data_IF_702605937875
#
_entry.id   IF_702605937875
#
_cell.length_a   1.000
_cell.length_b   1.000
_cell.length_c   1.000
_cell.angle_alpha   90.00
_cell.angle_beta   90.00
_cell.angle_gamma   90.00
#
_symmetry.space_group_name_H-M   'P 1'
#
loop_
_entity.id
_entity.type
_entity.pdbx_description
1 polymer ?
#
# COMPACT_ATOMS: atom_id res chain seq x y z
N UNK A 1 8.06 -14.24 19.25
CA UNK A 1 8.03 -14.00 17.73
C UNK A 1 6.53 -14.53 17.35
N UNK A 2 5.55 -13.66 17.63
CA UNK A 2 3.77 -14.69 17.17
C UNK A 2 4.21 -14.14 15.42
N UNK A 3 4.57 -15.38 14.85
CA UNK A 3 4.06 -15.14 13.45
C UNK A 3 2.92 -15.15 13.25
N UNK A 4 1.89 -13.91 12.75
CA UNK A 4 0.45 -14.07 12.61
C UNK A 4 0.69 -14.81 11.79
N UNK A 5 0.32 -16.11 11.43
CA UNK A 5 -0.25 -16.81 10.55
C UNK A 5 -0.85 -16.34 9.62
N UNK A 6 -0.09 -15.58 8.03
CA UNK A 6 -1.05 -14.73 6.96
C UNK A 6 -2.14 -16.24 6.85
N UNK A 7 -3.34 -15.63 6.72
CA UNK A 7 -4.44 -16.88 6.14
C UNK A 7 -3.94 -16.66 4.66
N UNK A 8 -4.44 -18.09 4.06
CA UNK A 8 -4.71 -18.60 3.04
C UNK A 8 -5.72 -17.41 2.13
N UNK A 9 -6.66 -17.13 2.85
CA UNK A 9 -7.64 -15.97 2.40
C UNK A 9 -7.09 -14.56 2.27
N UNK A 10 -6.37 -14.16 2.57
CA UNK A 10 -5.48 -13.01 2.99
C UNK A 10 -4.22 -13.18 1.55
N UNK A 11 -3.72 -14.14 1.82
CA UNK A 11 -2.86 -14.27 0.29
C UNK A 11 -3.64 -14.56 -0.66
N UNK A 12 -4.21 -15.08 -0.82
CA UNK A 12 -5.58 -15.34 -2.28
C UNK A 12 -6.05 -13.70 -2.61
N UNK A 13 -6.45 -13.13 -1.61
CA UNK A 13 -6.53 -11.59 -1.76
C UNK A 13 -5.38 -11.05 -2.55
N UNK A 14 -4.58 -11.11 -1.61
CA UNK A 14 -3.33 -10.37 -2.20
C UNK A 14 -2.92 -10.62 -3.94
N UNK A 15 -3.07 -11.99 -3.91
CA UNK A 15 -2.65 -12.17 -5.27
C UNK A 15 -3.30 -11.80 -6.35
N UNK A 16 -4.72 -11.76 -5.92
CA UNK A 16 -6.10 -11.14 -6.94
C UNK A 16 -6.15 -9.44 -6.97
N UNK A 17 -5.24 -8.63 -6.20
CA UNK A 17 -5.34 -7.57 -5.88
C UNK A 17 -3.84 -7.36 -7.21
N UNK A 18 -2.51 -7.83 -6.73
CA UNK A 18 -1.98 -7.90 -7.54
C UNK A 18 -1.80 -8.15 -8.92
N UNK A 19 -2.72 -9.29 -9.41
CA UNK A 19 -2.70 -9.26 -10.21
C UNK A 19 -3.99 -7.81 -10.88
N UNK A 20 -4.80 -7.72 -10.83
CA UNK A 20 -5.66 -6.64 -11.18
C UNK A 20 -4.28 -5.48 -11.43
N UNK A 21 -3.58 -5.13 -10.01
CA UNK A 21 -2.57 -3.44 -10.50
C UNK A 21 -1.90 -3.99 -11.29
N UNK A 22 -1.26 -5.48 -12.28
CA UNK A 22 -0.59 -5.49 -13.34
C UNK A 22 -1.40 -5.40 -14.58
N UNK A 23 -2.93 -5.41 -14.27
CA UNK A 23 -3.58 -5.46 -16.12
C UNK A 23 -3.86 -3.65 -16.05
N UNK A 24 -3.99 -3.32 -17.08
CA UNK A 24 -3.86 -2.01 -17.48
C UNK A 24 -5.28 -1.52 -17.46
N UNK A 25 -6.19 -2.79 -17.93
CA UNK A 25 -7.90 -2.59 -18.11
C UNK A 25 -8.37 -2.54 -16.90
N UNK A 26 -7.84 -3.61 -16.21
CA UNK A 26 -8.29 -3.73 -14.48
C UNK A 26 -8.05 -3.14 -13.50
N UNK A 27 -6.85 -2.32 -13.65
CA UNK A 27 -6.28 -0.89 -12.91
C UNK A 27 -7.42 0.11 -13.50
N UNK A 28 -7.64 0.03 -14.93
CA UNK A 28 -8.82 1.40 -14.96
C UNK A 28 -9.99 1.35 -14.25
N UNK A 29 -10.59 0.06 -14.27
CA UNK A 29 -11.46 -0.33 -13.66
C UNK A 29 -11.69 -0.42 -11.95
N UNK A 30 -10.69 -0.39 -11.63
CA UNK A 30 -10.18 -0.26 -9.94
C UNK A 30 -10.11 1.28 -9.88
N UNK A 31 -9.66 1.69 -10.82
CA UNK A 31 -9.59 3.72 -10.51
C UNK A 31 -11.28 4.32 -10.88
N UNK A 32 -12.22 3.83 -11.62
CA UNK A 32 -12.99 4.24 -11.95
C UNK A 32 -14.50 3.51 -10.76
N UNK A 33 -14.46 2.83 -9.98
CA UNK A 33 -15.15 1.91 -9.31
C UNK A 33 -14.65 0.86 -7.77
N UNK A 34 -13.67 1.56 -7.59
CA UNK A 34 -12.80 0.79 -6.24
C UNK A 34 -13.53 0.03 -5.99
N UNK A 35 -14.79 0.34 -5.45
CA UNK A 35 -15.96 -0.51 -4.32
C UNK A 35 -16.37 -1.93 -5.11
N UNK A 36 -16.78 -1.84 -6.23
CA UNK A 36 -17.33 -2.85 -7.08
C UNK A 36 -15.84 -3.47 -6.96
N UNK A 37 -15.14 -3.30 -7.53
CA UNK A 37 -14.11 -4.19 -8.12
C UNK A 37 -13.41 -4.60 -6.13
N UNK A 38 -13.51 -3.92 -5.22
CA UNK A 38 -12.64 -4.63 -3.89
C UNK A 38 -13.67 -5.52 -3.51
N UNK A 39 -15.29 -5.17 -3.82
CA UNK A 39 -16.09 -5.98 -3.25
C UNK A 39 -15.96 -7.27 -3.37
N UNK A 40 -15.87 -7.46 -5.65
CA UNK A 40 -15.74 -8.83 -5.84
C UNK A 40 -14.69 -9.68 -5.50
N UNK A 41 -13.12 -8.73 -4.83
CA UNK A 41 -12.35 -10.08 -4.65
C UNK A 41 -12.49 -10.03 -3.01
N UNK A 42 -13.76 -9.86 -2.19
CA UNK A 42 -14.01 -9.84 -0.52
C UNK A 42 -13.48 -8.91 0.61
N UNK A 43 -12.90 -7.60 -0.12
CA UNK A 43 -12.50 -6.76 0.79
C UNK A 43 -13.95 -5.99 1.92
N UNK A 44 -13.36 -5.76 2.48
CA UNK A 44 -14.38 -4.94 3.87
C UNK A 44 -14.99 -3.85 2.83
N UNK A 45 -16.21 -3.39 3.09
CA UNK A 45 -16.58 -1.81 2.78
C UNK A 45 -16.05 -0.95 3.16
N UNK A 46 -15.60 -0.40 3.80
CA UNK A 46 -14.16 0.04 4.24
C UNK A 46 -12.76 0.58 3.98
N UNK A 47 -13.12 -0.27 3.14
CA UNK A 47 -11.01 -0.07 2.54
C UNK A 47 -11.12 1.27 1.44
N UNK A 48 -10.13 2.06 1.89
CA UNK A 48 -9.71 3.31 0.87
C UNK A 48 -8.58 2.81 0.10
N UNK A 49 -8.59 3.42 -1.33
CA UNK A 49 -7.71 2.93 -2.21
C UNK A 49 -7.17 4.19 -2.21
N UNK A 50 -5.57 3.89 -2.01
CA UNK A 50 -5.00 5.50 -1.73
C UNK A 50 -3.49 5.22 -3.15
N UNK A 51 -3.78 5.91 -4.28
CA UNK A 51 -3.08 5.82 -5.71
C UNK A 51 -1.69 6.61 -5.44
N UNK A 52 -0.64 5.77 -5.56
CA UNK A 52 0.62 6.43 -5.39
C UNK A 52 0.84 7.40 -6.97
N UNK A 53 1.60 8.49 -6.67
CA UNK A 53 1.72 9.17 -8.30
C UNK A 53 3.44 9.66 -8.18
N UNK A 54 3.62 10.52 -9.27
CA UNK A 54 5.57 11.15 -9.10
C UNK A 54 5.66 11.80 -8.14
N UNK A 55 4.42 12.17 -7.36
CA UNK A 55 5.15 13.17 -6.63
C UNK A 55 4.39 12.92 -5.14
N UNK A 56 3.99 11.50 -5.13
CA UNK A 56 3.31 11.20 -3.98
C UNK A 56 3.24 9.68 -3.48
N UNK A 57 4.12 9.41 -2.26
CA UNK A 57 3.83 8.07 -2.14
C UNK A 57 2.99 7.94 -0.64
N UNK A 58 1.88 6.78 -0.68
CA UNK A 58 0.97 6.35 0.72
C UNK A 58 1.82 5.48 1.02
N UNK A 59 2.53 5.70 2.77
CA UNK A 59 2.85 4.57 3.65
C UNK A 59 1.55 3.97 4.46
N UNK A 60 1.45 3.02 5.23
CA UNK A 60 0.51 2.56 5.73
C UNK A 60 1.60 2.02 6.86
N UNK A 61 1.54 2.61 7.90
CA UNK A 61 1.85 2.50 9.46
C UNK A 61 1.04 1.82 10.27
N UNK A 62 1.37 0.95 10.57
CA UNK A 62 -0.16 0.01 11.55
C UNK A 62 0.66 1.54 12.93
N UNK A 63 -1.01 1.50 13.43
CA UNK A 63 -1.43 2.53 14.41
C UNK A 63 -0.64 2.35 16.02
N UNK A 64 -0.28 0.93 15.62
CA UNK A 64 -0.73 -0.02 17.29
C UNK A 64 1.72 0.39 17.27
N UNK A 65 2.15 0.72 16.08
CA UNK A 65 3.39 0.46 16.60
C UNK A 65 4.51 1.94 16.40
N UNK A 66 4.76 2.73 15.59
CA UNK A 66 4.86 4.01 16.04
C UNK A 66 4.04 5.05 16.27
N UNK A 67 2.70 5.25 17.07
CA UNK A 67 1.90 5.98 17.36
C UNK A 67 2.50 7.31 17.95
N UNK A 68 3.39 7.50 18.68
CA UNK A 68 3.89 8.75 19.50
C UNK A 68 4.68 8.78 18.77
N UNK A 69 5.79 8.60 17.45
CA UNK A 69 6.56 9.18 16.52
C UNK A 69 5.62 10.06 15.67
N UNK A 70 4.68 9.21 15.37
CA UNK A 70 3.56 10.06 14.14
C UNK A 70 2.86 11.06 15.00
N UNK A 71 2.43 11.05 16.23
CA UNK A 71 1.64 12.19 16.72
C UNK A 71 2.52 12.99 17.29
N UNK A 72 3.74 13.14 17.43
CA UNK A 72 4.72 14.05 17.96
C UNK A 72 5.50 14.94 16.85
N UNK A 73 4.68 14.69 15.07
CA UNK A 73 5.14 14.89 13.85
C UNK A 73 6.85 14.72 13.57
N UNK A 74 7.73 13.66 14.54
CA UNK A 74 8.79 13.51 14.12
C UNK A 74 9.38 13.28 12.36
N UNK A 75 9.97 14.44 11.99
CA UNK A 75 10.46 14.73 10.68
C UNK A 75 11.30 13.71 10.59
N UNK A 76 12.56 13.03 11.24
CA UNK A 76 13.67 12.51 11.13
C UNK A 76 12.65 11.05 10.90
N UNK A 77 11.69 10.29 11.68
CA UNK A 77 11.05 9.06 11.68
C UNK A 77 10.83 9.29 9.87
N UNK A 78 10.04 10.18 9.78
CA UNK A 78 8.96 10.42 8.39
C UNK A 78 10.16 10.16 7.38
N UNK A 79 11.33 11.12 7.33
CA UNK A 79 12.38 10.73 6.01
C UNK A 79 13.25 9.50 6.21
N UNK A 80 13.21 8.77 7.75
CA UNK A 80 13.74 7.13 7.50
C UNK A 80 12.54 6.18 7.09
N UNK A 81 11.52 6.43 6.99
CA UNK A 81 10.29 5.65 6.77
C UNK A 81 10.43 6.05 4.87
N UNK A 82 10.66 7.19 4.61
CA UNK A 82 10.62 7.88 3.04
C UNK A 82 11.18 6.81 2.81
N UNK A 83 13.01 7.06 2.95
CA UNK A 83 13.97 6.35 2.79
C UNK A 83 13.95 4.84 2.46
N UNK A 84 13.06 4.06 3.23
CA UNK A 84 13.08 2.92 3.60
C UNK A 84 11.88 2.08 2.27
N UNK A 85 11.21 3.19 2.06
CA UNK A 85 9.60 3.02 1.05
C UNK A 85 10.35 3.14 -0.45
N UNK A 86 10.99 4.53 -0.62
CA UNK A 86 11.66 4.62 -1.68
C UNK A 86 13.16 3.42 -2.35
N UNK A 87 13.55 3.22 -1.00
CA UNK A 87 15.28 2.71 -1.33
C UNK A 87 14.43 0.75 -2.04
N UNK A 88 13.65 0.54 -1.85
CA UNK A 88 13.42 -0.48 -1.98
C UNK A 88 12.88 -0.52 -3.38
N UNK A 89 12.70 0.54 -3.98
CA UNK A 89 12.15 1.10 -5.25
C UNK A 89 13.57 1.41 -6.13
N UNK A 90 14.23 0.15 -6.67
CA UNK A 90 15.03 0.22 -7.74
C UNK A 90 15.11 1.95 -8.66
N UNK A 91 15.05 2.83 -8.35
CA UNK A 91 15.34 3.25 -9.49
C UNK A 91 16.88 2.70 -10.47
N UNK A 92 17.04 2.14 -11.63
CA UNK A 92 18.13 2.00 -12.20
C UNK A 92 18.12 3.24 -12.84
N UNK A 93 17.11 4.80 -12.97
CA UNK A 93 17.71 5.56 -13.27
C UNK A 93 17.35 6.80 -12.24
N UNK A 94 18.61 7.25 -11.84
CA UNK A 94 18.31 8.58 -11.16
C UNK A 94 18.75 9.75 -12.27
N UNK A 95 18.08 10.85 -12.00
CA UNK A 95 17.98 11.90 -13.20
C UNK A 95 19.84 12.76 -12.68
N UNK A 96 19.81 12.75 -13.70
CA UNK A 96 21.59 13.88 -13.64
C UNK A 96 21.62 14.86 -13.18
#
# INVERSE_FOLDING_TARGET
MHAKTTSQKNLEFGAKLGAIIQNADDRAKLIDDPKAVLGDLGAASDVQLLADTADTVHLVIPANIDTARVAAGDETYFEELGKAALGSCFYEDLPE
#
